data_IF_568566369352
#
_entry.id   IF_568566369352
#
_cell.length_a   1.000
_cell.length_b   1.000
_cell.length_c   1.000
_cell.angle_alpha   90.00
_cell.angle_beta   90.00
_cell.angle_gamma   90.00
#
_symmetry.space_group_name_H-M   'P 1'
#
loop_
_entity.id
_entity.type
_entity.pdbx_description
1 polymer ?
#
# COMPACT_ATOMS: atom_id res chain seq x y z
N UNK A 1 -8.17 -3.04 17.96
CA UNK A 1 -6.76 -2.69 19.00
C UNK A 1 -6.18 -3.66 18.32
N UNK A 2 -4.59 -2.48 18.38
CA UNK A 2 -3.75 -3.00 17.86
C UNK A 2 -2.59 -4.17 18.99
N UNK A 3 -1.84 -5.19 18.36
CA UNK A 3 -1.08 -5.75 18.74
C UNK A 3 0.19 -5.53 18.36
N UNK A 4 1.27 -5.60 19.55
CA UNK A 4 2.62 -5.30 18.96
C UNK A 4 3.46 -5.91 19.58
N UNK A 5 4.61 -7.64 18.54
CA UNK A 5 5.17 -8.12 19.30
C UNK A 5 6.71 -7.45 19.66
N UNK A 6 6.82 -7.85 20.83
CA UNK A 6 8.72 -7.53 21.09
C UNK A 6 9.82 -8.06 19.78
N UNK A 7 9.49 -8.66 19.24
CA UNK A 7 10.55 -9.53 17.98
C UNK A 7 11.13 -10.65 18.80
N UNK A 8 11.79 -11.30 18.30
CA UNK A 8 13.14 -12.39 18.53
C UNK A 8 14.60 -11.39 18.68
N UNK A 9 14.66 -10.84 18.96
CA UNK A 9 16.11 -10.16 18.37
C UNK A 9 16.57 -10.24 17.04
N UNK A 10 15.96 -11.48 16.26
CA UNK A 10 17.18 -11.39 15.19
C UNK A 10 16.22 -11.50 13.77
N UNK A 11 14.97 -12.17 13.94
CA UNK A 11 13.78 -11.42 12.83
C UNK A 11 13.59 -10.17 12.28
N UNK A 12 12.90 -10.19 13.88
CA UNK A 12 12.23 -8.71 14.26
C UNK A 12 13.08 -8.18 15.76
N UNK A 13 12.99 -6.86 15.61
CA UNK A 13 13.00 -5.69 16.61
C UNK A 13 11.57 -5.92 17.42
N UNK A 14 11.17 -5.09 17.84
CA UNK A 14 9.79 -4.41 18.37
C UNK A 14 9.24 -3.86 17.71
N UNK A 15 7.76 -3.98 17.01
CA UNK A 15 7.16 -4.04 15.98
C UNK A 15 7.00 -2.65 15.94
N UNK A 16 6.21 -1.77 16.90
CA UNK A 16 5.94 -0.65 17.55
C UNK A 16 7.19 0.08 17.26
N UNK A 17 8.52 0.18 17.11
CA UNK A 17 9.92 0.63 16.27
C UNK A 17 9.63 1.53 15.10
N UNK A 18 8.60 0.60 14.29
CA UNK A 18 8.74 1.36 12.63
C UNK A 18 7.66 1.90 12.88
N UNK A 19 7.59 3.38 11.89
CA UNK A 19 6.36 4.40 11.82
C UNK A 19 5.36 3.65 10.91
N UNK A 20 5.67 2.87 10.36
CA UNK A 20 5.33 2.42 8.74
C UNK A 20 3.94 1.15 9.09
N UNK A 21 4.96 0.68 10.33
CA UNK A 21 4.60 -0.47 10.87
C UNK A 21 3.38 0.16 11.69
N UNK A 22 3.27 0.54 12.47
CA UNK A 22 2.16 1.54 13.42
C UNK A 22 1.13 2.14 12.09
N UNK A 23 1.65 2.98 11.18
CA UNK A 23 0.79 3.64 10.11
C UNK A 23 0.01 2.44 10.31
N UNK A 24 0.48 1.03 9.39
CA UNK A 24 -0.08 -0.12 8.22
C UNK A 24 -1.40 -0.56 9.64
N UNK A 25 -1.39 -0.80 11.08
CA UNK A 25 -1.90 -1.56 11.53
C UNK A 25 -2.92 -0.14 11.75
N UNK A 26 -2.58 0.98 11.98
CA UNK A 26 -4.05 2.21 12.12
C UNK A 26 -4.81 2.10 11.02
N UNK A 27 -4.40 1.59 9.76
CA UNK A 27 -4.94 1.56 8.64
C UNK A 27 -5.89 0.47 8.10
N UNK A 28 -5.58 -0.76 8.48
CA UNK A 28 -6.62 -1.73 8.63
C UNK A 28 -7.73 -1.13 9.84
N UNK A 29 -7.82 -0.65 11.04
CA UNK A 29 -8.94 0.37 11.64
C UNK A 29 -9.61 1.14 10.63
N UNK A 30 -8.92 1.88 9.65
CA UNK A 30 -9.90 2.96 8.84
C UNK A 30 -10.28 2.24 8.11
N UNK A 31 -9.43 1.12 7.27
CA UNK A 31 -10.39 0.06 6.56
C UNK A 31 -11.61 -0.44 6.99
N UNK A 32 -11.12 -0.92 8.26
CA UNK A 32 -13.00 -1.58 8.23
C UNK A 32 -13.90 -0.75 8.89
N UNK A 33 -13.47 0.34 9.58
CA UNK A 33 -14.54 1.31 9.40
C UNK A 33 -14.70 2.29 8.01
N UNK A 34 -14.11 2.38 6.68
CA UNK A 34 -14.94 2.71 5.61
C UNK A 34 -15.35 1.84 4.73
N UNK A 35 -14.21 1.54 3.80
CA UNK A 35 -14.53 0.45 2.88
C UNK A 35 -15.09 -1.22 3.07
N UNK A 36 -14.34 -1.72 4.39
CA UNK A 36 -14.83 -2.74 5.03
C UNK A 36 -14.57 -4.19 4.14
N UNK A 37 -12.81 -3.70 3.69
CA UNK A 37 -12.40 -4.72 2.22
C UNK A 37 -12.43 -6.06 3.20
N UNK A 38 -13.13 -7.06 2.62
CA UNK A 38 -12.54 -8.55 2.94
C UNK A 38 -11.80 -9.28 2.82
N UNK A 39 -10.80 -9.57 4.36
CA UNK A 39 -10.04 -9.78 3.93
C UNK A 39 -9.56 -11.61 3.72
N UNK A 40 -9.90 -11.57 2.31
CA UNK A 40 -9.58 -12.81 1.48
C UNK A 40 -9.55 -11.98 0.22
N UNK A 41 -8.28 -13.24 -0.43
CA UNK A 41 -8.31 -12.84 -2.33
C UNK A 41 -7.86 -11.36 -2.76
N UNK A 42 -8.26 -10.75 -3.81
CA UNK A 42 -7.86 -9.62 -3.77
C UNK A 42 -8.05 -8.65 -3.23
N UNK A 43 -9.24 -8.73 -2.74
CA UNK A 43 -10.00 -7.36 -1.49
C UNK A 43 -8.84 -7.41 -0.51
N UNK A 44 -8.65 -8.93 0.35
CA UNK A 44 -7.87 -8.67 1.38
C UNK A 44 -6.16 -8.36 0.94
N UNK A 45 -5.76 -8.32 -0.23
CA UNK A 45 -4.59 -7.91 -0.65
C UNK A 45 -4.44 -6.76 -0.97
N UNK A 46 -5.95 -6.09 -1.17
CA UNK A 46 -6.40 -4.53 -1.63
C UNK A 46 -6.49 -3.79 -0.30
N UNK A 47 -6.57 -4.72 0.86
CA UNK A 47 -6.44 -3.98 2.55
C UNK A 47 -5.12 -4.14 2.59
N UNK A 48 -4.32 -5.01 2.95
CA UNK A 48 -2.90 -5.00 2.68
C UNK A 48 -2.01 -3.94 2.14
N UNK A 49 -2.88 -3.59 0.47
CA UNK A 49 -2.08 -2.89 0.16
C UNK A 49 -2.28 -1.24 0.66
N UNK A 50 -3.80 -1.22 0.92
CA UNK A 50 -4.09 0.22 1.53
C UNK A 50 -3.09 0.68 2.53
N UNK A 51 -3.27 -0.55 3.81
CA UNK A 51 -2.08 -0.73 5.15
C UNK A 51 -1.04 -0.06 4.81
N UNK A 52 0.17 -0.88 3.78
CA UNK A 52 1.34 -0.53 3.25
C UNK A 52 1.40 0.87 2.71
N UNK A 53 0.16 1.40 1.81
CA UNK A 53 0.41 2.57 1.38
C UNK A 53 0.84 4.07 2.00
N UNK A 54 -0.41 3.63 3.21
CA UNK A 54 -0.87 4.55 3.97
C UNK A 54 0.17 4.59 5.01
N UNK A 55 0.85 3.42 5.18
CA UNK A 55 2.27 3.15 6.30
C UNK A 55 2.87 4.12 5.74
N UNK A 56 4.15 3.86 4.79
CA UNK A 56 4.68 4.57 3.73
C UNK A 56 4.23 5.96 3.63
N UNK A 57 3.18 6.44 3.40
CA UNK A 57 2.97 7.86 3.64
C UNK A 57 2.80 8.65 4.93
N UNK A 58 2.65 8.13 5.75
CA UNK A 58 2.52 8.44 7.22
C UNK A 58 4.26 8.85 7.74
N UNK A 59 5.05 7.92 7.29
CA UNK A 59 6.12 7.53 7.82
C UNK A 59 7.10 8.27 7.28
N UNK A 60 6.57 8.87 5.40
CA UNK A 60 7.75 9.59 5.11
C UNK A 60 6.97 11.09 4.91
N UNK A 61 5.37 11.48 5.37
CA UNK A 61 5.21 12.76 6.16
C UNK A 61 6.03 13.25 7.34
N UNK A 62 6.43 12.21 8.21
CA UNK A 62 7.08 12.34 9.37
C UNK A 62 8.46 12.97 9.20
N UNK A 63 9.32 11.90 8.59
CA UNK A 63 10.27 12.43 8.21
C UNK A 63 10.92 13.50 7.43
N UNK A 64 9.97 13.55 6.39
CA UNK A 64 10.09 15.50 6.18
C UNK A 64 9.50 16.18 6.75
N UNK A 65 8.63 16.19 8.60
CA UNK A 65 8.16 17.08 8.83
C UNK A 65 7.61 18.15 8.78
N UNK A 66 6.32 17.32 7.39
CA UNK A 66 5.25 18.15 6.84
C UNK A 66 4.33 19.16 7.28
N UNK A 67 4.24 18.46 8.47
CA UNK A 67 3.24 18.99 9.66
C UNK A 67 3.72 20.35 10.19
N UNK A 68 5.01 20.60 10.41
CA UNK A 68 5.82 21.98 10.75
C UNK A 68 6.22 22.80 9.79
N UNK A 69 5.63 22.28 8.58
CA UNK A 69 6.10 23.30 7.14
C UNK A 69 7.21 22.44 6.27
N UNK A 70 7.39 21.22 6.53
CA UNK A 70 8.73 20.42 5.53
C UNK A 70 7.99 20.44 4.24
N UNK A 71 9.00 20.22 3.33
CA UNK A 71 8.40 19.82 1.86
C UNK A 71 8.21 18.21 1.90
N UNK A 72 7.11 17.47 1.56
CA UNK A 72 6.76 16.10 1.41
C UNK A 72 7.54 15.54 -0.24
N UNK A 73 8.81 15.06 -0.32
CA UNK A 73 9.51 15.03 -1.20
C UNK A 73 9.15 13.14 -1.39
N UNK A 74 9.36 12.71 -2.20
CA UNK A 74 9.37 11.42 -2.91
C UNK A 74 10.30 11.18 -3.30
N UNK A 75 10.95 9.72 -2.39
CA UNK A 75 12.16 9.26 -2.53
C UNK A 75 11.85 7.83 -2.48
N UNK A 76 12.27 6.95 -3.54
CA UNK A 76 12.01 5.94 -3.94
C UNK A 76 12.37 4.66 -3.09
N UNK A 77 13.29 5.35 -1.82
CA UNK A 77 14.24 4.64 -0.87
C UNK A 77 13.39 4.17 0.47
N UNK A 78 12.41 5.13 0.33
CA UNK A 78 11.02 5.54 1.53
C UNK A 78 9.95 4.27 1.45
N UNK A 79 10.02 3.63 -0.24
CA UNK A 79 8.67 2.90 -0.47
C UNK A 79 8.72 1.16 -0.06
N UNK A 80 9.15 0.98 1.04
CA UNK A 80 9.41 -0.37 1.93
C UNK A 80 8.57 -0.24 3.17
N UNK A 81 8.48 -1.42 3.92
CA UNK A 81 7.57 -1.36 5.21
C UNK A 81 8.60 -2.50 6.12
N UNK A 82 9.12 -1.38 7.10
CA UNK A 82 9.42 -2.49 8.03
C UNK A 82 11.01 -2.41 8.19
N UNK A 83 11.32 -1.32 7.69
CA UNK A 83 13.41 -1.74 6.62
C UNK A 83 13.82 -1.44 8.87
N UNK A 84 13.05 -0.27 9.53
CA UNK A 84 13.43 -0.04 11.01
C UNK A 84 13.46 -1.13 11.96
N UNK A 85 12.80 -2.37 11.48
CA UNK A 85 12.30 -3.50 12.74
C UNK A 85 12.92 -4.65 12.22
N UNK A 86 12.95 -5.15 10.71
CA UNK A 86 12.94 -6.31 10.32
C UNK A 86 14.27 -6.49 9.86
N UNK A 87 15.19 -7.32 10.82
CA UNK A 87 16.39 -8.58 10.09
C UNK A 87 17.32 -6.93 11.03
N UNK A 88 17.33 -6.76 12.11
CA UNK A 88 18.17 -5.64 12.75
C UNK A 88 19.86 -5.42 12.43
N UNK A 89 20.19 -6.82 12.09
CA UNK A 89 21.61 -7.38 11.54
C UNK A 89 22.00 -6.50 9.98
N UNK A 90 20.88 -6.72 9.49
CA UNK A 90 21.13 -6.54 7.89
C UNK A 90 20.92 -5.02 7.57
N UNK A 91 21.92 -4.21 6.68
CA UNK A 91 21.44 -3.55 6.76
C UNK A 91 20.87 -2.93 5.67
N UNK A 92 19.62 -2.43 4.92
CA UNK A 92 19.03 -1.54 4.38
C UNK A 92 17.97 -2.94 3.34
N UNK A 93 17.73 -3.91 4.01
CA UNK A 93 16.49 -4.94 4.17
C UNK A 93 15.68 -4.02 4.57
N UNK A 94 14.34 -4.74 4.17
CA UNK A 94 12.44 -4.53 4.54
C UNK A 94 12.01 -5.64 4.18
N UNK A 95 10.84 -5.41 5.00
CA UNK A 95 9.83 -6.47 4.95
C UNK A 95 9.23 -6.57 3.86
N UNK A 96 8.67 -6.00 3.20
CA UNK A 96 8.40 -5.76 1.72
C UNK A 96 8.90 -4.07 0.89
N UNK A 97 8.79 -4.60 -0.07
CA UNK A 97 9.26 -3.31 -1.77
C UNK A 97 8.12 -2.64 -2.16
N UNK A 98 7.27 -1.40 -1.68
CA UNK A 98 6.61 -0.71 -2.78
C UNK A 98 7.05 -0.47 -4.31
N UNK A 99 8.29 -0.29 -4.27
CA UNK A 99 9.18 0.10 -5.52
C UNK A 99 9.49 -1.12 -6.25
N UNK A 100 9.74 -1.97 -5.52
CA UNK A 100 9.75 -3.57 -6.31
C UNK A 100 9.49 -4.67 -5.31
N UNK A 101 8.26 -4.92 -6.07
CA UNK A 101 7.82 -6.57 -4.82
C UNK A 101 8.99 -7.42 -5.05
N UNK A 102 9.55 -7.51 -5.96
CA UNK A 102 9.83 -8.47 -6.18
C UNK A 102 11.30 -9.29 -5.34
N UNK A 103 11.67 -8.01 -5.32
CA UNK A 103 12.93 -7.82 -4.12
C UNK A 103 12.62 -9.03 -3.22
N UNK A 104 11.87 -9.11 -2.68
CA UNK A 104 11.05 -9.59 -1.18
C UNK A 104 9.80 -11.15 -1.73
N UNK A 105 10.01 -11.37 -2.95
CA UNK A 105 9.75 -12.45 -3.00
C UNK A 105 7.60 -12.23 -3.77
N UNK A 106 7.33 -10.88 -3.52
CA UNK A 106 6.06 -10.74 -3.76
C UNK A 106 5.79 -10.34 -5.35
N UNK A 107 4.42 -10.95 -5.96
CA UNK A 107 4.23 -10.42 -7.54
C UNK A 107 4.01 -9.22 -7.89
N UNK A 108 4.88 -8.34 -8.71
CA UNK A 108 4.32 -6.93 -8.75
C UNK A 108 3.90 -7.13 -10.80
N UNK A 109 3.17 -7.78 -10.88
CA UNK A 109 2.14 -8.23 -12.16
C UNK A 109 1.31 -9.02 -11.99
N UNK A 110 -0.05 -9.10 -12.46
CA UNK A 110 -1.40 -10.08 -12.03
C UNK A 110 -0.55 -11.30 -12.85
N UNK A 111 -0.20 -11.19 -14.10
CA UNK A 111 0.72 -12.43 -14.65
C UNK A 111 1.15 -13.33 -13.46
N UNK A 112 1.89 -13.09 -12.81
CA UNK A 112 2.15 -13.73 -11.42
C UNK A 112 1.40 -13.55 -10.39
N UNK A 113 0.20 -13.34 -10.53
CA UNK A 113 -0.65 -13.58 -9.17
C UNK A 113 -0.34 -14.94 -8.84
N UNK A 114 -1.00 -15.01 -7.76
CA UNK A 114 -0.53 -16.36 -6.72
C UNK A 114 -1.76 -16.62 -6.21
N UNK A 115 -2.36 -18.11 -7.39
CA UNK A 115 -3.85 -18.69 -6.71
C UNK A 115 -3.62 -19.36 -5.49
N UNK A 116 -3.93 -18.88 -4.43
CA UNK A 116 -3.86 -19.41 -3.13
C UNK A 116 -5.30 -19.92 -2.41
N UNK A 117 -4.72 -20.91 -1.87
CA UNK A 117 -6.26 -21.56 -1.01
C UNK A 117 -6.77 -20.16 -0.26
N UNK A 118 -8.33 -19.68 0.08
CA UNK A 118 -8.21 -19.21 0.76
C UNK A 118 -8.25 -19.98 2.60
N UNK A 119 -7.01 -20.44 3.00
CA UNK A 119 -6.86 -20.97 4.59
C UNK A 119 -5.76 -20.31 5.10
N UNK A 120 -5.91 -20.21 5.90
CA UNK A 120 -4.65 -19.77 7.15
C UNK A 120 -3.22 -19.84 6.56
N UNK A 121 -3.14 -21.27 6.30
CA UNK A 121 -1.65 -21.60 5.56
C UNK A 121 -1.52 -21.07 4.29
N UNK A 122 -2.94 -20.89 3.63
CA UNK A 122 -2.84 -19.93 2.09
C UNK A 122 -2.76 -18.59 2.40
N UNK A 123 -2.76 -18.04 3.63
CA UNK A 123 -2.38 -16.12 3.68
C UNK A 123 -4.02 -16.12 3.29
N UNK A 124 -4.82 -16.43 3.05
CA UNK A 124 -6.44 -15.81 2.90
C UNK A 124 -6.38 -15.84 1.41
N UNK A 125 -5.80 -16.58 0.71
CA UNK A 125 -5.85 -16.29 -1.14
C UNK A 125 -4.73 -15.48 -1.13
N UNK A 126 -3.44 -15.40 -0.41
CA UNK A 126 -2.38 -14.40 -0.52
C UNK A 126 -2.78 -13.34 -0.48
N UNK A 127 -3.27 -12.59 0.94
CA UNK A 127 -3.43 -11.51 0.63
C UNK A 127 -2.05 -10.60 1.08
N UNK A 128 -1.11 -10.92 1.87
CA UNK A 128 0.38 -10.33 1.96
C UNK A 128 0.92 -10.59 0.47
N UNK A 129 1.07 -11.68 0.09
CA UNK A 129 1.59 -12.11 -1.14
C UNK A 129 1.00 -10.48 -2.31
N UNK A 130 0.11 -10.80 -2.58
CA UNK A 130 -0.55 -10.22 -3.83
C UNK A 130 -0.38 -8.79 -3.83
N UNK A 131 -0.29 -8.47 -2.49
CA UNK A 131 -0.62 -6.82 -1.89
C UNK A 131 0.57 -6.02 -2.87
N UNK A 132 1.33 -6.58 -3.83
CA UNK A 132 2.67 -6.39 -4.15
C UNK A 132 2.17 -6.06 -5.45
N UNK A 133 1.27 -6.35 -6.16
CA UNK A 133 0.14 -5.90 -7.65
C UNK A 133 0.00 -4.52 -7.62
N UNK A 134 -0.61 -4.08 -6.45
CA UNK A 134 -1.58 -2.91 -6.00
C UNK A 134 -0.48 -1.99 -5.27
N UNK A 135 0.34 -2.58 -4.85
CA UNK A 135 1.61 -1.61 -4.03
C UNK A 135 2.82 -0.77 -5.06
N UNK A 136 2.80 -1.55 -6.26
CA UNK A 136 3.72 -1.33 -7.75
C UNK A 136 2.84 -0.64 -8.30
N UNK A 137 1.47 -0.36 -8.02
CA UNK A 137 0.69 0.60 -8.85
C UNK A 137 0.84 1.82 -7.96
N UNK A 138 0.74 1.96 -7.10
CA UNK A 138 0.73 3.02 -6.24
C UNK A 138 1.88 3.74 -5.82
N UNK A 139 3.33 2.87 -6.05
CA UNK A 139 4.36 3.66 -6.07
C UNK A 139 4.60 4.89 -7.45
N UNK A 140 4.43 3.98 -8.83
CA UNK A 140 3.71 4.42 -10.10
C UNK A 140 3.31 5.42 -10.28
N UNK A 141 2.05 5.43 -9.14
CA UNK A 141 1.32 6.93 -8.77
C UNK A 141 1.59 8.07 -8.64
N UNK A 142 2.45 7.54 -6.92
CA UNK A 142 3.06 8.86 -6.36
C UNK A 142 4.62 9.20 -7.38
N UNK A 143 5.09 8.75 -7.59
CA UNK A 143 6.62 9.00 -8.67
C UNK A 143 6.11 9.80 -9.28
N UNK A 144 4.95 10.21 -9.97
CA UNK A 144 4.62 10.98 -10.76
C UNK A 144 3.61 11.60 -10.81
N UNK A 145 3.00 11.78 -10.02
CA UNK A 145 1.57 13.00 -9.34
C UNK A 145 2.12 13.47 -7.73
N UNK A 146 3.32 13.06 -7.50
CA UNK A 146 3.36 13.12 -5.69
C UNK A 146 2.69 12.54 -4.71
N UNK A 147 3.13 12.96 -3.27
CA UNK A 147 3.18 12.41 -2.51
C UNK A 147 1.90 13.27 -1.50
N UNK A 148 1.36 14.02 -1.69
CA UNK A 148 0.22 15.23 -1.12
C UNK A 148 -0.89 14.73 -2.10
N UNK A 149 -0.86 14.92 -3.72
CA UNK A 149 -2.20 14.27 -4.30
C UNK A 149 -2.54 12.63 -4.20
N UNK A 150 -1.22 11.51 -4.59
CA UNK A 150 -1.33 10.38 -3.80
C UNK A 150 -2.55 9.83 -2.65
N UNK A 151 -1.78 10.68 -1.38
CA UNK A 151 -2.51 10.54 0.38
C UNK A 151 -3.65 10.54 -0.02
N UNK A 152 -4.50 12.10 -0.90
CA UNK A 152 -5.86 12.89 -1.07
C UNK A 152 -6.53 11.79 -1.63
N UNK A 153 -6.19 11.09 -3.23
CA UNK A 153 -6.45 10.07 -3.65
C UNK A 153 -7.15 8.95 -3.40
N UNK A 154 -6.06 7.91 -2.77
CA UNK A 154 -5.94 6.95 -1.83
C UNK A 154 -6.81 6.95 -0.32
N UNK A 155 -7.17 8.08 -0.05
CA UNK A 155 -7.89 8.54 0.98
C UNK A 155 -9.35 8.95 0.64
N UNK A 156 -9.74 9.16 -0.14
CA UNK A 156 -11.31 9.61 -0.95
C UNK A 156 -11.16 7.87 -1.84
N UNK A 157 -10.60 7.48 -2.77
CA UNK A 157 -11.06 6.04 -2.95
C UNK A 157 -11.50 5.12 -1.74
N UNK A 158 -10.68 4.74 -1.22
CA UNK A 158 -11.25 4.01 0.10
C UNK A 158 -12.59 4.39 0.55
N UNK A 159 -12.28 5.68 1.32
CA UNK A 159 -13.74 6.22 2.45
C UNK A 159 -14.78 6.30 0.98
N UNK A 160 -14.77 6.91 0.25
CA UNK A 160 -16.24 6.98 -0.81
C UNK A 160 -16.58 6.08 -1.88
N UNK A 161 -15.88 5.36 -2.28
CA UNK A 161 -15.93 4.17 -3.43
C UNK A 161 -15.45 2.79 -3.31
N UNK A 162 -14.80 2.17 -2.75
CA UNK A 162 -14.51 1.13 -2.08
C UNK A 162 -15.69 0.37 -1.17
N UNK A 163 -15.54 -0.97 -1.64
CA UNK A 163 -17.13 -1.42 -0.58
C UNK A 163 -15.88 -2.71 -0.18
N UNK A 164 -16.79 -4.01 0.28
CA UNK A 164 -16.20 -4.69 0.84
C UNK A 164 -15.56 -6.34 -0.37
N UNK A 165 -16.01 -6.31 -1.61
CA UNK A 165 -15.51 -6.92 -2.50
C UNK A 165 -15.18 -6.37 -3.42
N UNK A 166 -14.02 -5.41 -3.16
CA UNK A 166 -13.50 -4.42 -4.44
C UNK A 166 -12.27 -5.48 -4.78
N UNK A 167 -12.01 -5.53 -5.88
CA UNK A 167 -10.96 -6.02 -6.71
C UNK A 167 -9.94 -5.12 -6.90
N UNK A 168 -9.18 -5.79 -7.92
CA UNK A 168 -7.67 -4.88 -8.28
C UNK A 168 -8.45 -3.81 -9.42
N UNK A 169 -9.39 -4.15 -10.04
CA UNK A 169 -9.85 -3.28 -11.09
C UNK A 169 -10.27 -2.58 -11.13
N UNK A 170 -11.48 -2.39 -9.99
CA UNK A 170 -12.52 -2.05 -9.23
C UNK A 170 -11.76 -0.52 -8.78
N UNK A 171 -10.64 -0.97 -7.76
CA UNK A 171 -9.83 0.03 -7.19
C UNK A 171 -9.16 0.80 -7.83
N UNK A 172 -8.45 0.20 -8.97
CA UNK A 172 -8.35 1.12 -10.30
C UNK A 172 -9.25 2.53 -11.03
N UNK A 173 -10.38 1.89 -10.50
CA UNK A 173 -12.01 2.99 -11.03
C UNK A 173 -12.11 3.73 -9.96
N UNK A 174 -12.10 3.33 -8.68
CA UNK A 174 -12.26 4.08 -7.42
C UNK A 174 -11.48 5.22 -7.23
N UNK A 175 -9.94 5.19 -7.80
CA UNK A 175 -8.81 5.58 -7.67
C UNK A 175 -9.17 6.53 -9.03
N UNK A 176 -9.44 6.46 -9.89
CA UNK A 176 -9.64 7.48 -11.12
C UNK A 176 -10.95 8.58 -10.85
N UNK A 177 -11.97 7.86 -10.11
CA UNK A 177 -12.89 8.80 -10.07
C UNK A 177 -12.71 9.84 -8.57
N UNK A 178 -12.01 8.95 -7.59
CA UNK A 178 -11.34 10.04 -6.55
C UNK A 178 -10.50 11.18 -7.43
N UNK A 179 -10.00 10.55 -8.25
CA UNK A 179 -8.79 12.04 -9.01
C UNK A 179 -9.91 13.03 -9.77
N UNK A 180 -10.82 12.68 -10.77
CA UNK A 180 -11.66 12.87 -11.06
C UNK A 180 -12.39 14.41 -10.18
N UNK A 181 -12.94 13.72 -9.26
CA UNK A 181 -13.64 14.59 -8.54
C UNK A 181 -12.77 15.93 -7.66
N UNK A 182 -11.02 15.12 -7.57
CA UNK A 182 -10.37 16.45 -6.37
C UNK A 182 -9.77 17.37 -7.21
N UNK A 183 -9.45 16.70 -8.99
CA UNK A 183 -8.72 17.59 -9.86
C UNK A 183 -9.29 17.32 -11.47
N UNK A 184 -10.34 17.21 -11.72
CA UNK A 184 -11.36 16.82 -12.96
C UNK A 184 -11.11 15.51 -14.02
N UNK A 185 -11.73 15.33 -14.73
CA UNK A 185 -12.08 14.48 -16.07
C UNK A 185 -11.56 13.90 -16.34
N UNK A 186 -10.57 15.20 -16.64
CA UNK A 186 -9.10 15.27 -18.12
C UNK A 186 -7.84 15.52 -17.41
N UNK A 187 -7.96 14.97 -16.38
CA UNK A 187 -6.62 15.54 -15.13
C UNK A 187 -5.38 14.75 -15.68
N UNK A 188 -4.10 15.01 -15.24
CA UNK A 188 -3.20 14.22 -15.92
C UNK A 188 -3.22 12.80 -14.36
N UNK A 189 -3.34 13.29 -12.86
CA UNK A 189 -3.70 12.09 -12.14
C UNK A 189 -4.30 10.92 -12.68
N UNK A 190 -5.66 11.27 -13.20
CA UNK A 190 -6.57 10.26 -13.91
C UNK A 190 -5.49 9.42 -15.18
N UNK A 191 -4.82 9.75 -15.77
CA UNK A 191 -3.80 9.29 -16.84
C UNK A 191 -2.90 9.16 -16.29
N UNK A 192 -2.12 8.99 -15.24
CA UNK A 192 -1.10 8.12 -14.69
C UNK A 192 -1.82 7.44 -13.76
N UNK A 193 -2.97 6.78 -13.16
CA UNK A 193 -3.63 5.97 -12.21
C UNK A 193 -4.13 4.87 -13.42
N UNK A 194 -4.15 5.39 -14.42
CA UNK A 194 -4.23 4.06 -15.32
C UNK A 194 -3.37 3.40 -15.96
N UNK A 195 -2.46 4.14 -16.24
CA UNK A 195 -1.12 3.50 -16.84
C UNK A 195 -0.74 2.65 -15.37
N UNK A 196 -0.22 3.38 -14.34
CA UNK A 196 0.24 2.62 -13.05
C UNK A 196 -0.71 1.38 -13.06
N UNK A 197 -2.20 1.27 -12.82
CA UNK A 197 -2.62 -0.49 -12.99
C UNK A 197 -2.01 -0.77 -14.43
N UNK A 198 -2.48 -0.35 -15.39
CA UNK A 198 -2.15 -1.03 -16.58
C UNK A 198 -0.74 -1.34 -16.57
N UNK A 199 0.27 -1.04 -16.05
CA UNK A 199 1.65 -1.32 -15.64
C UNK A 199 1.65 -3.00 -14.92
N UNK A 200 1.24 -2.80 -14.38
CA UNK A 200 1.18 -4.09 -13.32
C UNK A 200 0.20 -5.32 -13.70
N UNK A 201 -0.30 -5.06 -14.89
CA UNK A 201 -1.52 -6.04 -15.88
C UNK A 201 -2.88 -5.86 -15.44
N UNK A 202 -3.06 -5.30 -14.26
CA UNK A 202 -4.86 -4.70 -13.93
C UNK A 202 -5.23 -4.05 -14.99
N UNK A 203 -6.46 -4.43 -16.00
CA UNK A 203 -7.14 -3.64 -16.94
C UNK A 203 -7.54 -2.89 -16.03
N UNK A 204 -7.79 -1.56 -17.42
CA UNK A 204 -8.54 -0.64 -17.21
C UNK A 204 -8.81 -0.38 -18.49
#
# INVERSE_FOLDING_TARGET
>A
MMFYGDGDGEEFTYLSGDLDIVGHEMTHGLVEYTAGLVYEYQSGALDESMADVFGVLISSYNKYNVANGGSWKFDPADWVVGDDVYTPDIQGDALRSLADPTQYGQPAHMDNYWDLPNTEEGDNGGVHDNSGIPNKAAYNIASNIGMDKTARIYYRALTQYMHPDTNFQQAAYCLVQAAADLYGKGSNEITVIKNSFASTGVAY
#
